data_IF_072368245426
#
_entry.id   IF_072368245426
#
_cell.length_a   1.000
_cell.length_b   1.000
_cell.length_c   1.000
_cell.angle_alpha   90.00
_cell.angle_beta   90.00
_cell.angle_gamma   90.00
#
_symmetry.space_group_name_H-M   'P 1'
#
loop_
_entity.id
_entity.type
_entity.pdbx_description
1 polymer ?
#
# COMPACT_ATOMS: atom_id res chain seq x y z
N UNK A 1 21.36 -8.87 -11.35
CA UNK A 1 20.55 -8.44 -10.53
C UNK A 1 20.53 -7.82 -8.86
N UNK A 2 19.58 -6.35 -8.74
CA UNK A 2 19.68 -6.00 -7.17
C UNK A 2 19.00 -7.08 -6.36
N UNK A 3 19.75 -7.72 -5.55
CA UNK A 3 19.38 -8.51 -4.16
C UNK A 3 18.18 -7.25 -3.70
N UNK A 4 17.24 -8.10 -2.86
CA UNK A 4 16.50 -7.63 -1.91
C UNK A 4 17.03 -7.21 -0.68
N UNK A 5 16.72 -5.62 -0.48
CA UNK A 5 17.52 -4.87 0.62
C UNK A 5 17.00 -5.66 1.87
N UNK A 6 17.89 -5.68 3.04
CA UNK A 6 16.76 -5.97 3.98
C UNK A 6 16.46 -4.66 4.67
N UNK A 7 15.63 -3.85 4.40
CA UNK A 7 14.79 -2.98 4.97
C UNK A 7 13.04 -3.30 4.74
N UNK A 8 12.68 -3.04 6.02
CA UNK A 8 11.09 -2.89 5.70
C UNK A 8 10.46 -1.69 5.95
N UNK A 9 9.24 -1.57 4.94
CA UNK A 9 8.85 -0.05 4.99
C UNK A 9 7.25 -0.40 5.36
N UNK A 10 6.57 0.20 6.60
CA UNK A 10 5.28 1.23 6.97
C UNK A 10 4.99 2.04 6.33
N UNK A 11 3.93 2.57 5.68
CA UNK A 11 3.69 3.34 4.95
C UNK A 11 2.13 3.91 5.70
N UNK A 12 1.90 5.23 6.31
CA UNK A 12 1.14 5.50 6.92
C UNK A 12 0.42 6.52 6.22
N UNK A 13 -0.77 6.39 5.33
CA UNK A 13 -1.61 7.72 4.75
C UNK A 13 -2.66 7.71 5.04
N UNK A 14 -3.27 9.13 4.93
CA UNK A 14 -4.41 9.73 5.53
C UNK A 14 -5.76 9.39 4.67
N UNK A 15 -5.15 9.72 3.04
CA UNK A 15 -5.84 8.78 1.64
C UNK A 15 -5.33 7.62 0.88
N UNK A 16 -6.53 6.77 0.76
CA UNK A 16 -6.10 5.90 0.61
C UNK A 16 -7.83 5.26 -0.20
N UNK A 17 -7.13 4.27 -1.37
CA UNK A 17 -8.28 2.99 -1.56
C UNK A 17 -9.73 3.00 -0.65
N UNK A 18 -11.18 3.70 -1.06
CA UNK A 18 -11.69 3.95 -2.91
C UNK A 18 -11.12 5.80 -2.97
N UNK A 19 -10.85 6.65 -2.12
CA UNK A 19 -10.24 7.88 -2.33
C UNK A 19 -9.59 7.92 -3.68
N UNK A 20 -10.03 8.76 -4.24
CA UNK A 20 -9.10 8.97 -5.90
C UNK A 20 -8.59 10.17 -6.10
N UNK A 21 -7.13 10.19 -6.62
CA UNK A 21 -6.31 11.41 -6.21
C UNK A 21 -5.07 10.98 -6.63
N UNK A 22 -4.13 12.11 -7.30
CA UNK A 22 -3.00 12.27 -7.40
C UNK A 22 -2.10 11.45 -6.37
N UNK A 23 -2.44 11.80 -4.76
CA UNK A 23 -1.59 11.39 -3.56
C UNK A 23 -1.66 9.79 -3.64
N UNK A 24 -2.99 9.17 -3.89
CA UNK A 24 -3.40 7.81 -3.53
C UNK A 24 -2.55 7.05 -5.00
N UNK A 25 -2.83 7.65 -6.26
CA UNK A 25 -1.88 7.07 -7.47
C UNK A 25 -0.74 7.16 -7.01
N UNK A 26 0.25 8.23 -6.80
CA UNK A 26 1.70 7.99 -6.24
C UNK A 26 2.19 6.74 -5.19
N UNK A 27 1.44 6.83 -4.28
CA UNK A 27 1.38 5.68 -3.26
C UNK A 27 1.30 4.51 -4.28
N UNK A 28 0.36 4.19 -4.75
CA UNK A 28 0.29 2.51 -5.33
C UNK A 28 1.28 2.42 -6.36
N UNK A 29 1.70 3.56 -7.10
CA UNK A 29 2.84 3.23 -8.11
C UNK A 29 4.12 3.21 -7.19
N UNK A 30 4.50 4.11 -6.12
CA UNK A 30 5.43 3.42 -5.38
C UNK A 30 6.02 2.63 -5.09
N UNK A 31 4.55 1.78 -4.03
CA UNK A 31 4.61 1.10 -2.97
C UNK A 31 4.62 -0.14 -3.99
N UNK A 32 4.25 -0.64 -5.48
CA UNK A 32 4.42 -1.39 -5.97
C UNK A 32 5.98 -1.37 -6.96
N UNK A 33 6.47 -0.19 -7.23
CA UNK A 33 8.32 0.06 -7.88
C UNK A 33 9.14 -0.51 -6.64
N UNK A 34 8.48 -0.43 -5.36
CA UNK A 34 9.61 -0.37 -4.10
C UNK A 34 9.37 -1.86 -4.04
N UNK A 35 8.48 -2.66 -3.64
CA UNK A 35 8.55 -3.91 -3.64
C UNK A 35 9.18 -5.24 -3.64
N UNK A 36 9.50 -4.93 -4.75
CA UNK A 36 10.75 -6.17 -5.55
C UNK A 36 12.00 -6.00 -5.05
N UNK A 37 12.51 -4.72 -4.23
CA UNK A 37 13.92 -4.32 -3.90
C UNK A 37 13.85 -4.18 -2.48
N UNK A 38 12.26 -4.71 -1.94
CA UNK A 38 12.89 -4.25 -0.15
C UNK A 38 12.41 -5.74 0.20
N UNK A 39 12.63 -6.36 1.34
CA UNK A 39 11.98 -7.33 2.17
C UNK A 39 10.34 -7.57 2.61
N UNK A 40 10.10 -6.61 3.03
CA UNK A 40 8.74 -6.30 3.21
C UNK A 40 8.04 -5.18 3.37
N UNK A 41 6.86 -5.15 3.39
CA UNK A 41 6.21 -3.59 3.49
C UNK A 41 4.71 -3.67 3.54
N UNK A 42 4.01 -3.02 4.22
CA UNK A 42 2.65 -2.63 4.45
C UNK A 42 1.81 -1.23 4.26
N UNK A 43 0.82 -1.33 4.22
CA UNK A 43 0.37 -0.18 4.49
C UNK A 43 -0.80 0.20 5.25
N UNK A 44 -0.60 1.50 6.01
CA UNK A 44 -1.51 1.45 6.81
C UNK A 44 -2.50 2.83 6.46
N UNK A 45 -3.99 2.55 6.49
CA UNK A 45 -4.61 3.37 5.92
C UNK A 45 -5.79 2.96 6.49
N UNK A 46 -7.08 4.06 6.19
CA UNK A 46 -8.19 4.42 6.85
C UNK A 46 -8.96 3.43 6.03
N UNK A 47 -10.29 2.64 7.10
CA UNK A 47 -11.45 1.99 6.69
C UNK A 47 -12.71 2.92 5.82
N UNK A 48 -13.28 2.81 4.60
CA UNK A 48 -13.96 3.76 4.06
C UNK A 48 -15.11 2.50 4.02
N UNK A 49 -14.86 1.16 4.41
CA UNK A 49 -15.54 0.57 4.08
C UNK A 49 -15.66 -0.38 2.95
N UNK A 50 -17.33 -1.42 2.54
CA UNK A 50 -17.06 -2.48 2.19
C UNK A 50 -15.87 -2.23 0.81
N UNK A 51 -15.87 -0.90 -0.36
CA UNK A 51 -15.31 -1.01 -1.05
C UNK A 51 -13.53 -0.98 -1.02
N UNK A 52 -13.46 -1.19 -0.04
CA UNK A 52 -11.94 -1.50 0.66
C UNK A 52 -11.61 -3.07 0.34
N UNK A 53 -12.36 -3.46 1.19
CA UNK A 53 -12.23 -5.51 0.65
C UNK A 53 -11.62 -5.67 -0.60
N UNK A 54 -12.67 -5.72 -1.13
CA UNK A 54 -12.75 -5.78 -2.44
C UNK A 54 -10.84 -5.69 -3.16
N UNK A 55 -11.01 -4.14 -3.53
CA UNK A 55 -9.84 -3.87 -3.37
C UNK A 55 -8.20 -4.57 -2.91
N UNK A 56 -8.27 -4.26 -1.66
CA UNK A 56 -7.55 -5.11 -0.39
C UNK A 56 -7.00 -6.54 -0.93
N UNK A 57 -7.84 -7.27 -1.08
CA UNK A 57 -7.91 -8.76 -1.40
C UNK A 57 -7.26 -8.97 -3.21
N UNK A 58 -7.36 -7.94 -4.10
CA UNK A 58 -6.65 -7.77 -5.31
C UNK A 58 -5.48 -7.23 -5.32
N UNK A 59 -5.01 -6.45 -4.15
CA UNK A 59 -3.91 -5.67 -4.45
C UNK A 59 -2.44 -6.34 -3.72
N UNK A 60 -1.42 -6.33 -3.87
CA UNK A 60 -0.44 -7.08 -3.82
C UNK A 60 0.17 -7.15 -2.97
N UNK A 61 0.09 -6.12 -1.70
CA UNK A 61 0.95 -5.16 -0.65
C UNK A 61 -0.24 -5.41 0.43
N UNK A 62 0.15 -5.85 1.68
CA UNK A 62 -0.99 -5.96 2.93
C UNK A 62 -1.00 -4.27 3.04
N UNK A 63 -2.67 -4.55 3.61
CA UNK A 63 -3.15 -3.36 3.85
C UNK A 63 -3.97 -3.13 5.06
N UNK A 64 -3.50 -2.79 6.49
CA UNK A 64 -3.72 -2.40 7.32
C UNK A 64 -4.82 -1.23 7.07
N UNK A 65 -6.18 -1.56 7.68
CA UNK A 65 -7.29 -0.90 7.69
C UNK A 65 -7.89 -0.44 9.38
N UNK A 66 -7.86 1.03 9.23
CA UNK A 66 -8.09 1.31 10.37
C UNK A 66 -9.50 2.57 10.53
N UNK A 67 -9.88 2.61 11.43
CA UNK A 67 -11.31 3.31 11.69
C UNK A 67 -10.84 4.66 12.41
#
# INVERSE_FOLDING_TARGET
>A
MVGKQRISVIRVVFEFYPIKGGSVTHILELSKHVDPYIESQVIIAPDFGKECKDFDASYPIPIIRVK
#
